data_IF_331082616317
#
_entry.id   IF_331082616317
#
_cell.length_a   1.000
_cell.length_b   1.000
_cell.length_c   1.000
_cell.angle_alpha   90.00
_cell.angle_beta   90.00
_cell.angle_gamma   90.00
#
_symmetry.space_group_name_H-M   'P 1'
#
loop_
_entity.id
_entity.type
_entity.pdbx_description
1 polymer ?
#
# COMPACT_ATOMS: atom_id res chain seq x y z
N UNK A 1 59.14 22.72 -10.62
CA UNK A 1 57.76 22.19 -11.27
C UNK A 1 58.01 21.18 -10.33
N UNK A 2 56.64 20.89 -9.06
CA UNK A 2 56.15 19.83 -9.06
C UNK A 2 55.21 19.17 -9.40
N UNK A 3 55.15 17.95 -9.63
CA UNK A 3 54.04 17.05 -10.11
C UNK A 3 52.52 17.08 -9.75
N UNK A 4 51.45 17.04 -10.58
CA UNK A 4 50.29 17.29 -10.00
C UNK A 4 50.34 16.00 -9.23
N UNK A 5 50.00 16.19 -8.12
CA UNK A 5 49.47 14.98 -7.02
C UNK A 5 48.22 14.45 -7.73
N UNK A 6 48.19 13.18 -8.50
CA UNK A 6 46.82 12.15 -8.85
C UNK A 6 46.17 12.00 -7.65
N UNK A 7 44.92 12.53 -7.04
CA UNK A 7 44.26 11.74 -6.31
C UNK A 7 43.93 10.71 -7.01
N UNK A 8 43.45 9.53 -6.10
CA UNK A 8 42.94 8.10 -6.81
C UNK A 8 41.67 8.18 -6.97
N UNK A 9 41.30 8.14 -7.48
CA UNK A 9 39.82 8.45 -7.88
C UNK A 9 38.96 6.67 -7.18
N UNK A 10 38.74 7.01 -5.90
CA UNK A 10 37.97 5.85 -5.24
C UNK A 10 36.88 5.80 -5.79
N UNK A 11 36.62 4.80 -6.95
CA UNK A 11 35.48 4.00 -7.40
C UNK A 11 34.98 3.54 -6.60
N UNK A 12 34.00 4.24 -5.96
CA UNK A 12 33.09 3.62 -4.63
C UNK A 12 32.65 1.66 -5.21
N UNK A 13 33.64 1.36 -4.29
CA UNK A 13 32.60 0.11 -4.07
C UNK A 13 31.02 -0.36 -4.25
N UNK A 14 30.60 -1.07 -5.00
CA UNK A 14 29.16 -1.53 -4.41
C UNK A 14 29.29 -1.16 -3.24
N UNK A 15 28.27 -0.34 -2.33
CA UNK A 15 27.90 -1.11 -0.93
C UNK A 15 27.43 -2.35 -0.68
N UNK A 16 28.29 -2.80 0.04
CA UNK A 16 27.05 -4.41 0.13
C UNK A 16 25.73 -4.23 0.99
N UNK A 17 25.06 -5.31 0.13
CA UNK A 17 23.19 -4.97 0.51
C UNK A 17 23.60 -5.10 2.27
N UNK A 18 22.16 -3.68 2.64
CA UNK A 18 22.84 -3.71 4.52
C UNK A 18 21.50 -4.42 4.62
N UNK A 19 22.67 -5.49 5.89
CA UNK A 19 21.66 -6.57 6.58
C UNK A 19 20.46 -6.15 6.80
N UNK A 20 20.05 -7.38 6.67
CA UNK A 20 18.16 -7.58 6.26
C UNK A 20 18.16 -7.57 8.04
N UNK A 21 17.20 -6.95 9.17
CA UNK A 21 17.09 -6.89 10.64
C UNK A 21 16.35 -7.98 10.99
N UNK A 22 16.80 -8.42 11.81
CA UNK A 22 15.83 -9.82 12.60
C UNK A 22 14.28 -9.27 13.32
N UNK A 23 13.44 -9.51 13.68
CA UNK A 23 12.19 -9.49 13.48
C UNK A 23 12.29 -9.28 15.13
N UNK A 24 12.02 -7.99 15.85
CA UNK A 24 11.78 -7.66 17.37
C UNK A 24 10.62 -8.59 17.82
N UNK A 25 10.56 -8.72 18.86
CA UNK A 25 8.80 -8.96 19.68
C UNK A 25 8.59 -7.46 20.11
N UNK A 26 7.13 -7.63 19.16
CA UNK A 26 6.51 -6.26 19.57
C UNK A 26 5.53 -6.68 20.37
N UNK A 27 4.55 -5.91 21.42
CA UNK A 27 4.19 -5.39 22.29
C UNK A 27 2.64 -4.59 21.64
N UNK A 28 1.43 -5.56 22.36
CA UNK A 28 0.47 -4.71 22.23
C UNK A 28 0.07 -3.21 22.06
N UNK A 29 0.79 -2.54 23.13
CA UNK A 29 1.25 -1.05 23.27
C UNK A 29 1.30 0.12 22.51
N UNK A 30 2.36 -1.35 21.37
CA UNK A 30 3.18 -0.83 20.09
C UNK A 30 1.86 0.07 19.38
N UNK A 31 1.49 -0.31 18.80
CA UNK A 31 0.26 -0.36 18.03
C UNK A 31 -0.57 1.65 18.43
N UNK A 32 -1.15 1.59 20.16
CA UNK A 32 -1.05 2.68 20.29
C UNK A 32 -0.36 3.56 20.24
N UNK A 33 0.66 3.22 20.56
CA UNK A 33 2.19 3.98 20.05
C UNK A 33 2.07 4.43 18.73
N UNK A 34 2.02 4.11 17.99
CA UNK A 34 2.07 3.83 16.50
C UNK A 34 0.86 4.94 16.33
N UNK A 35 -0.38 4.45 16.52
CA UNK A 35 -1.24 5.67 16.14
C UNK A 35 -1.00 7.01 17.13
N UNK A 36 -0.63 7.22 17.98
CA UNK A 36 -0.75 8.09 18.53
C UNK A 36 0.53 9.18 17.53
N UNK A 37 1.67 8.46 17.48
CA UNK A 37 2.70 9.04 16.82
C UNK A 37 2.05 9.53 15.26
N UNK A 38 1.65 8.98 14.49
CA UNK A 38 0.77 8.64 13.34
C UNK A 38 0.17 10.74 12.95
N UNK A 39 -1.00 10.57 14.24
CA UNK A 39 -1.31 11.56 14.62
C UNK A 39 -0.82 12.58 14.79
N UNK A 40 0.01 12.66 15.53
CA UNK A 40 0.91 13.83 15.71
C UNK A 40 1.76 14.42 14.87
N UNK A 41 2.32 13.19 14.13
CA UNK A 41 2.70 13.39 12.99
C UNK A 41 1.95 14.16 11.31
N UNK A 42 0.72 14.06 11.50
CA UNK A 42 -0.21 14.40 11.08
C UNK A 42 -0.85 15.83 11.67
N UNK A 43 -0.76 16.10 12.59
CA UNK A 43 -1.32 17.29 12.99
C UNK A 43 -0.29 18.54 12.98
N UNK A 44 1.42 17.69 13.31
CA UNK A 44 2.54 18.99 13.05
C UNK A 44 2.82 19.44 11.06
N UNK A 45 2.36 18.72 10.24
CA UNK A 45 2.52 17.97 9.31
C UNK A 45 1.36 18.06 8.05
N UNK A 46 0.11 19.15 8.43
CA UNK A 46 -1.15 18.22 7.95
C UNK A 46 -1.06 18.61 6.37
N UNK A 47 -0.55 19.47 5.55
CA UNK A 47 -0.49 19.91 3.93
C UNK A 47 -0.19 18.64 3.55
N UNK A 48 0.78 18.02 4.01
CA UNK A 48 1.50 16.66 3.35
C UNK A 48 0.39 15.35 3.29
N UNK A 49 0.04 15.54 4.73
CA UNK A 49 -1.45 14.38 4.67
C UNK A 49 -2.43 14.46 4.07
N UNK A 50 -3.12 15.59 3.32
CA UNK A 50 -3.98 16.24 2.96
C UNK A 50 -3.70 16.01 1.33
N UNK A 51 -2.63 16.35 1.04
CA UNK A 51 -1.99 16.17 -0.34
C UNK A 51 -1.93 15.11 -0.98
N UNK A 52 -1.14 14.34 -0.36
CA UNK A 52 -1.17 12.79 -0.44
C UNK A 52 -2.60 12.03 -0.68
N UNK A 53 -3.07 12.35 0.38
CA UNK A 53 -4.50 12.08 0.40
C UNK A 53 -5.57 12.46 -1.06
N UNK A 54 -5.35 13.77 -0.94
CA UNK A 54 -6.20 14.53 -1.93
C UNK A 54 -6.01 14.29 -3.29
N UNK A 55 -4.96 13.87 -3.51
CA UNK A 55 -4.59 13.17 -4.81
C UNK A 55 -5.40 12.02 -5.38
N UNK A 56 -5.60 10.82 -4.18
CA UNK A 56 -6.72 9.66 -4.48
C UNK A 56 -7.41 10.40 -4.62
N UNK A 57 -7.82 10.68 -3.54
CA UNK A 57 -9.53 11.10 -3.69
C UNK A 57 -9.76 12.07 -4.38
N UNK A 58 -9.44 13.25 -4.97
CA UNK A 58 -9.54 13.95 -6.61
C UNK A 58 -9.73 13.30 -7.84
N UNK A 59 -8.59 12.35 -7.74
CA UNK A 59 -8.33 11.81 -9.38
C UNK A 59 -9.39 10.48 -9.03
N UNK A 60 -9.79 9.85 -7.91
CA UNK A 60 -11.35 9.10 -8.09
C UNK A 60 -12.43 9.40 -8.54
N UNK A 61 -12.66 10.98 -7.58
CA UNK A 61 -13.82 11.73 -8.20
C UNK A 61 -13.87 12.25 -9.74
N UNK A 62 -12.90 12.38 -10.25
CA UNK A 62 -12.20 13.12 -11.23
C UNK A 62 -12.76 11.83 -12.12
N UNK A 63 -12.17 10.95 -12.08
CA UNK A 63 -12.34 9.87 -12.90
C UNK A 63 -13.69 9.10 -12.93
N UNK A 64 -14.89 9.02 -11.76
CA UNK A 64 -16.18 8.86 -11.79
C UNK A 64 -16.86 9.41 -12.45
N UNK A 65 -16.88 10.73 -12.63
CA UNK A 65 -17.33 12.18 -12.95
C UNK A 65 -17.15 11.58 -14.24
N UNK A 66 -16.08 11.74 -15.12
CA UNK A 66 -15.63 11.13 -16.51
C UNK A 66 -16.81 10.27 -16.89
N UNK A 67 -15.92 9.23 -16.36
CA UNK A 67 -17.09 7.76 -16.07
C UNK A 67 -18.61 8.24 -16.47
N UNK A 68 -19.20 9.28 -15.68
CA UNK A 68 -20.59 9.20 -15.63
C UNK A 68 -20.77 9.94 -16.87
N UNK A 69 -20.36 10.71 -17.25
CA UNK A 69 -20.86 11.83 -18.10
C UNK A 69 -20.31 11.68 -19.44
N UNK A 70 -19.82 10.55 -19.54
CA UNK A 70 -19.28 9.83 -21.07
C UNK A 70 -20.40 8.21 -20.99
N UNK A 71 -21.01 8.09 -20.36
CA UNK A 71 -21.75 6.77 -20.25
C UNK A 71 -21.05 5.85 -20.49
N UNK A 72 -20.13 5.62 -19.90
CA UNK A 72 -18.68 4.88 -20.61
C UNK A 72 -18.00 4.05 -19.27
N UNK A 73 -18.33 3.02 -18.28
CA UNK A 73 -17.89 2.85 -17.32
C UNK A 73 -16.56 2.65 -17.34
N UNK A 74 -15.75 1.66 -18.92
CA UNK A 74 -14.56 0.99 -19.01
C UNK A 74 -13.32 2.46 -18.09
N UNK A 75 -13.75 3.70 -18.41
CA UNK A 75 -12.93 4.59 -18.34
C UNK A 75 -12.68 4.56 -16.64
N UNK A 76 -12.87 3.63 -15.65
CA UNK A 76 -12.60 3.68 -14.21
C UNK A 76 -11.77 2.38 -14.38
N UNK A 77 -11.34 1.83 -15.14
CA UNK A 77 -10.58 0.42 -15.71
C UNK A 77 -8.99 1.02 -14.97
N UNK A 78 -8.54 2.45 -16.03
CA UNK A 78 -7.19 3.19 -15.66
C UNK A 78 -7.14 3.46 -14.22
N UNK A 79 -8.41 4.11 -13.56
CA UNK A 79 -7.96 4.02 -12.08
C UNK A 79 -7.78 3.10 -11.45
N UNK A 80 -8.87 1.90 -11.41
CA UNK A 80 -8.14 0.32 -11.13
C UNK A 80 -7.36 0.29 -11.27
N UNK A 81 -6.63 0.45 -12.09
CA UNK A 81 -5.39 -0.29 -12.23
C UNK A 81 -4.01 0.29 -11.82
N UNK A 82 -4.06 1.83 -11.93
CA UNK A 82 -3.49 2.59 -11.95
C UNK A 82 -2.77 3.03 -10.23
N UNK A 83 -4.30 2.88 -9.54
CA UNK A 83 -4.28 2.75 -8.00
C UNK A 83 -3.19 2.06 -7.21
N UNK A 84 -3.26 0.85 -7.33
CA UNK A 84 -2.17 -0.38 -6.92
C UNK A 84 -0.59 0.45 -7.22
N UNK A 85 -0.72 0.53 -7.90
CA UNK A 85 0.72 0.68 -8.64
C UNK A 85 1.36 2.33 -8.09
N UNK A 86 0.23 3.54 -8.07
CA UNK A 86 0.63 4.62 -7.41
C UNK A 86 0.89 4.20 -6.05
N UNK A 87 -0.14 3.94 -4.74
CA UNK A 87 -0.16 4.02 -4.00
C UNK A 87 1.90 3.67 -2.75
N UNK A 88 2.40 2.74 -3.21
CA UNK A 88 3.19 2.90 -2.41
C UNK A 88 4.01 3.74 -2.95
N UNK A 89 4.20 4.80 -3.85
CA UNK A 89 5.00 5.89 -4.45
C UNK A 89 4.61 7.26 -2.77
N UNK A 90 3.42 7.07 -3.01
CA UNK A 90 2.53 7.80 -2.03
C UNK A 90 2.89 7.60 -0.11
N UNK A 91 2.64 6.13 -0.08
CA UNK A 91 3.35 5.76 1.39
C UNK A 91 4.61 6.38 1.52
N UNK A 92 5.52 6.12 0.28
CA UNK A 92 6.91 6.78 0.79
C UNK A 92 6.79 7.86 1.08
N UNK A 93 6.22 8.88 0.53
CA UNK A 93 6.13 10.69 0.25
C UNK A 93 5.71 11.09 2.12
N UNK A 94 4.53 9.92 2.86
CA UNK A 94 4.19 10.11 3.87
C UNK A 94 5.49 9.58 5.27
N UNK A 95 5.76 8.18 4.71
CA UNK A 95 7.14 7.91 5.24
C UNK A 95 8.36 8.71 5.58
N UNK A 96 8.73 9.20 4.37
CA UNK A 96 9.85 10.33 4.58
C UNK A 96 9.17 11.57 5.53
N UNK A 97 8.02 12.07 4.93
CA UNK A 97 7.47 13.29 6.14
C UNK A 97 8.22 12.38 7.75
N UNK A 98 7.28 11.50 8.47
CA UNK A 98 7.33 10.82 9.70
C UNK A 98 8.93 11.04 10.50
N UNK A 99 9.87 10.30 9.27
CA UNK A 99 10.76 10.21 9.24
C UNK A 99 11.78 11.68 9.79
N UNK A 100 11.44 12.69 8.71
CA UNK A 100 12.05 14.05 8.86
C UNK A 100 11.55 14.26 10.03
N UNK A 101 10.18 14.48 10.65
CA UNK A 101 9.93 14.83 11.75
C UNK A 101 10.44 14.25 13.02
N UNK A 102 10.50 13.01 12.63
CA UNK A 102 11.47 12.44 14.25
C UNK A 102 12.59 12.51 13.98
N UNK A 103 13.56 12.77 12.91
CA UNK A 103 14.75 13.65 12.90
C UNK A 103 15.02 14.69 13.44
N UNK A 104 13.63 15.62 13.34
CA UNK A 104 14.05 17.24 13.24
C UNK A 104 14.85 18.01 12.13
N UNK A 105 14.65 17.45 10.90
CA UNK A 105 15.07 17.64 9.63
C UNK A 105 14.49 18.55 9.38
N UNK A 106 14.98 19.68 8.33
CA UNK A 106 14.00 20.56 7.78
C UNK A 106 12.52 19.79 6.86
N UNK A 107 11.31 20.28 6.97
CA UNK A 107 10.41 19.53 6.18
C UNK A 107 9.76 20.66 5.00
N UNK A 108 10.25 20.21 4.01
CA UNK A 108 9.77 20.77 2.82
C UNK A 108 9.10 20.01 1.51
N UNK A 109 8.80 20.47 0.82
CA UNK A 109 7.72 20.27 -0.76
C UNK A 109 9.04 19.71 -1.20
N UNK A 110 10.00 20.37 -1.99
CA UNK A 110 11.02 19.27 -2.73
C UNK A 110 12.20 18.37 -2.51
N UNK A 111 12.77 18.03 -1.17
CA UNK A 111 12.89 17.45 -0.45
C UNK A 111 12.79 16.15 -0.52
N UNK A 112 10.59 16.29 0.67
CA UNK A 112 9.85 15.24 0.30
C UNK A 112 9.74 14.30 -1.19
N UNK A 113 9.52 15.55 -2.13
CA UNK A 113 9.22 14.96 -3.26
C UNK A 113 10.58 14.33 -4.03
N UNK A 114 11.69 14.55 -4.19
CA UNK A 114 12.80 14.65 -4.55
C UNK A 114 12.93 13.02 -3.51
N UNK A 115 12.93 12.57 -2.77
CA UNK A 115 12.89 10.98 -1.60
C UNK A 115 11.86 10.27 -2.98
N UNK A 116 10.70 10.72 -3.04
CA UNK A 116 9.35 9.78 -3.70
C UNK A 116 10.05 9.63 -4.99
N UNK A 117 10.81 10.99 -5.91
CA UNK A 117 10.98 10.31 -7.38
C UNK A 117 11.98 9.81 -7.57
N UNK A 118 12.89 10.06 -6.07
CA UNK A 118 14.28 8.58 -6.26
C UNK A 118 14.17 7.86 -6.10
N UNK A 119 12.95 6.88 -5.33
CA UNK A 119 12.45 5.91 -5.41
C UNK A 119 12.47 4.69 -6.93
N UNK A 120 11.46 5.73 -8.34
CA UNK A 120 11.72 5.00 -9.47
C UNK A 120 12.91 4.40 -9.98
N UNK A 121 13.98 5.29 -9.61
CA UNK A 121 15.06 4.29 -9.86
C UNK A 121 15.52 2.78 -8.94
N UNK A 122 14.76 2.27 -7.25
CA UNK A 122 15.00 1.58 -6.77
C UNK A 122 14.07 0.56 -7.08
N UNK A 123 13.35 -0.23 -5.17
CA UNK A 123 12.68 -1.37 -5.38
C UNK A 123 11.09 -1.25 -5.44
N UNK A 124 10.77 0.27 -5.35
CA UNK A 124 9.65 0.25 -4.83
C UNK A 124 8.83 0.19 -6.22
N UNK A 125 9.19 0.36 -7.45
CA UNK A 125 8.42 0.13 -8.40
C UNK A 125 8.18 -1.24 -8.54
N UNK A 126 9.25 -2.25 -8.34
CA UNK A 126 9.37 -3.51 -8.53
C UNK A 126 8.30 -4.27 -7.43
N UNK A 127 7.50 -3.30 -6.50
CA UNK A 127 7.20 -3.77 -4.99
C UNK A 127 5.73 -3.26 -5.77
N UNK A 128 5.60 -2.17 -6.27
CA UNK A 128 4.04 -1.92 -6.49
C UNK A 128 3.84 -2.95 -7.70
N UNK A 129 4.98 -3.45 -8.90
CA UNK A 129 4.55 -4.37 -9.67
C UNK A 129 3.29 -5.88 -8.87
N UNK A 130 4.33 -6.12 -8.10
CA UNK A 130 3.75 -7.49 -6.88
C UNK A 130 2.40 -6.73 -6.50
N UNK A 131 2.09 -5.89 -5.94
CA UNK A 131 0.88 -5.37 -5.13
C UNK A 131 -0.09 -5.69 -6.67
N UNK A 132 -0.34 -4.96 -7.78
CA UNK A 132 -1.15 -4.65 -8.65
C UNK A 132 -1.00 -6.28 -9.09
N UNK A 133 -0.08 -7.20 -9.55
CA UNK A 133 -0.51 -8.56 -10.08
C UNK A 133 -1.14 -9.57 -8.92
N UNK A 134 -1.22 -9.29 -7.78
CA UNK A 134 -1.84 -9.78 -6.51
C UNK A 134 -3.44 -8.88 -7.18
N UNK A 135 -3.26 -7.44 -6.76
CA UNK A 135 -5.00 -7.05 -6.87
C UNK A 135 -5.48 -7.26 -8.04
N UNK A 136 -4.63 -8.08 -9.28
CA UNK A 136 -5.28 -8.38 -10.26
C UNK A 136 -5.94 -9.73 -10.19
N UNK A 137 -4.77 -10.56 -9.82
CA UNK A 137 -5.71 -12.08 -9.29
C UNK A 137 -6.93 -12.11 -8.64
N UNK A 138 -6.18 -11.44 -7.61
CA UNK A 138 -7.72 -11.27 -6.47
C UNK A 138 -8.74 -10.38 -7.29
N UNK A 139 -8.64 -10.04 -8.57
CA UNK A 139 -9.85 -9.64 -9.14
C UNK A 139 -10.78 -10.35 -10.06
N UNK A 140 -9.52 -11.25 -10.51
CA UNK A 140 -10.22 -12.47 -11.26
C UNK A 140 -10.60 -13.62 -11.00
N UNK A 141 -10.03 -13.91 -9.13
CA UNK A 141 -10.78 -14.85 -8.27
C UNK A 141 -11.80 -14.07 -8.17
N UNK A 142 -12.53 -12.91 -8.08
CA UNK A 142 -13.49 -12.51 -7.00
C UNK A 142 -14.68 -12.78 -8.31
N UNK A 143 -14.34 -12.38 -9.66
CA UNK A 143 -15.32 -12.21 -10.74
C UNK A 143 -15.81 -13.62 -11.05
N UNK A 144 -14.76 -14.91 -10.87
CA UNK A 144 -14.89 -16.34 -11.11
C UNK A 144 -15.99 -16.77 -9.78
N UNK A 145 -15.38 -16.68 -8.71
CA UNK A 145 -16.67 -16.89 -7.53
C UNK A 145 -17.95 -16.13 -7.88
N UNK A 146 -17.78 -15.14 -8.34
CA UNK A 146 -19.20 -14.41 -8.66
C UNK A 146 -20.01 -15.09 -9.68
N UNK A 147 -19.29 -15.42 -10.24
CA UNK A 147 -20.06 -16.01 -12.08
C UNK A 147 -20.67 -17.83 -11.63
N UNK A 148 -19.45 -18.32 -10.62
CA UNK A 148 -20.07 -19.27 -10.27
C UNK A 148 -21.20 -19.26 -9.88
N UNK A 149 -21.21 -18.37 -8.86
CA UNK A 149 -23.03 -19.04 -7.66
C UNK A 149 -24.27 -17.71 -8.49
N UNK A 150 -23.78 -16.67 -9.04
CA UNK A 150 -24.73 -16.18 -9.48
C UNK A 150 -24.69 -16.21 -11.14
N UNK A 151 -24.08 -16.67 -11.91
CA UNK A 151 -23.90 -17.19 -13.46
C UNK A 151 -23.45 -15.86 -13.99
N UNK A 152 -23.16 -15.22 -16.21
CA UNK A 152 -22.10 -14.74 -16.18
C UNK A 152 -23.33 -13.99 -16.60
N UNK A 153 -24.63 -13.95 -16.11
CA UNK A 153 -25.75 -12.76 -16.90
C UNK A 153 -26.02 -12.31 -16.16
N UNK A 154 -25.54 -12.64 -14.79
CA UNK A 154 -25.51 -11.38 -13.53
C UNK A 154 -24.49 -10.47 -13.43
N UNK A 155 -23.83 -10.96 -13.69
CA UNK A 155 -22.63 -9.51 -13.49
C UNK A 155 -23.43 -8.28 -14.18
N UNK A 156 -24.17 -7.80 -15.14
CA UNK A 156 -25.12 -7.08 -15.35
C UNK A 156 -26.01 -6.46 -14.73
N UNK A 157 -26.33 -6.76 -13.80
CA UNK A 157 -28.06 -6.92 -12.48
C UNK A 157 -27.47 -6.49 -11.06
N UNK A 158 -26.17 -7.02 -10.65
CA UNK A 158 -26.25 -6.70 -9.46
C UNK A 158 -26.52 -5.34 -8.79
N UNK A 159 -25.71 -4.34 -9.39
CA UNK A 159 -26.09 -2.88 -9.17
C UNK A 159 -27.68 -2.03 -9.38
N UNK A 160 -28.57 -2.96 -9.60
CA UNK A 160 -30.10 -2.89 -10.08
C UNK A 160 -30.87 -3.89 -8.92
N UNK A 161 -30.20 -4.79 -8.31
CA UNK A 161 -31.26 -5.86 -7.29
C UNK A 161 -30.36 -6.14 -5.88
N UNK A 162 -29.78 -5.15 -5.31
CA UNK A 162 -28.93 -5.92 -4.12
C UNK A 162 -29.52 -7.07 -3.28
N UNK A 163 -30.97 -7.20 -3.41
CA UNK A 163 -31.56 -7.94 -3.00
C UNK A 163 -31.16 -9.77 -3.03
N UNK A 164 -30.22 -9.66 -4.62
CA UNK A 164 -29.82 -11.41 -4.69
C UNK A 164 -29.16 -11.89 -3.79
N UNK A 165 -27.81 -10.41 -3.54
CA UNK A 165 -27.30 -10.63 -2.45
C UNK A 165 -27.26 -11.84 -0.98
N UNK A 166 -28.73 -10.87 -0.64
CA UNK A 166 -29.21 -11.68 0.63
C UNK A 166 -29.96 -13.10 0.47
N UNK A 167 -29.74 -13.40 -1.06
CA UNK A 167 -30.40 -14.96 -1.05
C UNK A 167 -29.24 -15.77 -0.37
N UNK A 168 -29.76 -17.27 -0.31
CA UNK A 168 -28.54 -18.70 0.12
C UNK A 168 -27.58 -18.49 -0.56
N UNK A 169 -27.75 -18.46 -1.87
CA UNK A 169 -26.38 -18.18 -2.87
C UNK A 169 -25.75 -17.18 -2.55
N UNK A 170 -26.60 -16.05 -2.67
CA UNK A 170 -25.67 -14.58 -2.16
C UNK A 170 -24.84 -14.58 -1.18
N UNK A 171 -25.72 -15.16 0.21
CA UNK A 171 -24.87 -15.36 1.37
C UNK A 171 -23.49 -16.32 1.33
N UNK A 172 -23.69 -17.27 0.76
CA UNK A 172 -22.68 -18.09 0.66
C UNK A 172 -21.92 -18.00 -0.49
N UNK A 173 -21.73 -16.77 -1.53
CA UNK A 173 -20.79 -16.52 -2.07
C UNK A 173 -19.73 -15.61 -1.49
N UNK A 174 -20.53 -14.33 -0.89
CA UNK A 174 -20.11 -13.99 -0.06
C UNK A 174 -19.21 -14.08 1.13
N UNK A 175 -19.62 -14.79 1.66
CA UNK A 175 -18.97 -15.86 2.60
C UNK A 175 -17.47 -16.58 1.95
N UNK A 176 -17.70 -17.38 1.23
CA UNK A 176 -16.54 -17.66 0.42
C UNK A 176 -15.52 -16.42 -0.09
N UNK A 177 -16.19 -15.78 -0.78
CA UNK A 177 -15.55 -14.34 -0.95
C UNK A 177 -14.80 -13.73 -0.17
N UNK A 178 -14.91 -13.78 1.27
CA UNK A 178 -14.89 -13.16 2.25
C UNK A 178 -13.48 -13.79 2.78
N UNK A 179 -13.65 -14.87 2.87
CA UNK A 179 -12.66 -15.87 3.61
C UNK A 179 -11.86 -15.92 2.42
N UNK A 180 -11.75 -15.93 1.35
CA UNK A 180 -10.52 -16.06 0.01
C UNK A 180 -9.92 -14.53 0.03
N UNK A 181 -10.61 -13.71 0.21
CA UNK A 181 -10.61 -12.31 0.09
C UNK A 181 -9.60 -11.76 1.12
N UNK A 182 -9.98 -12.14 2.21
CA UNK A 182 -8.89 -12.05 3.54
C UNK A 182 -7.80 -12.59 3.51
N UNK A 183 -7.59 -13.65 2.55
CA UNK A 183 -6.39 -14.34 2.63
C UNK A 183 -5.45 -13.80 1.51
N UNK A 184 -5.79 -13.31 0.62
CA UNK A 184 -5.07 -12.40 -0.55
C UNK A 184 -5.05 -10.88 0.33
N UNK A 185 -6.08 -10.30 1.24
CA UNK A 185 -5.83 -9.14 2.71
C UNK A 185 -4.21 -9.75 3.21
N UNK A 186 -4.35 -10.48 3.93
CA UNK A 186 -3.35 -11.36 4.89
C UNK A 186 -1.98 -11.00 4.30
N UNK A 187 -1.69 -11.75 3.17
CA UNK A 187 -0.84 -12.27 2.08
C UNK A 187 -0.47 -10.47 1.71
N UNK A 188 -1.13 -9.63 1.06
CA UNK A 188 -1.07 -8.11 0.58
C UNK A 188 0.12 -7.42 2.07
N UNK A 189 -0.71 -7.90 3.01
CA UNK A 189 -0.16 -6.83 4.51
C UNK A 189 0.89 -7.89 4.59
N UNK A 190 0.69 -9.08 5.33
CA UNK A 190 2.27 -9.55 5.33
C UNK A 190 3.45 -9.22 4.33
N UNK A 191 3.67 -9.14 3.12
CA UNK A 191 4.39 -8.23 2.13
C UNK A 191 4.93 -7.06 2.49
N UNK A 192 3.48 -5.79 2.68
CA UNK A 192 4.26 -4.41 2.37
C UNK A 192 4.06 -4.10 3.79
N UNK A 193 3.66 -4.40 4.75
CA UNK A 193 3.37 -3.96 6.38
C UNK A 193 5.10 -3.42 6.72
N UNK A 194 5.74 -4.15 6.40
CA UNK A 194 7.18 -4.13 7.04
C UNK A 194 7.99 -3.73 5.68
N UNK A 195 7.86 -4.48 4.58
CA UNK A 195 8.65 -4.60 3.38
C UNK A 195 8.95 -2.98 2.32
N UNK A 196 7.40 -2.48 2.60
CA UNK A 196 7.60 -1.01 2.34
C UNK A 196 8.84 0.02 2.88
N UNK A 197 8.25 0.22 4.13
CA UNK A 197 9.49 1.19 4.95
C UNK A 197 10.67 0.37 4.86
N UNK A 198 11.26 -0.97 4.96
CA UNK A 198 12.58 -1.71 4.57
C UNK A 198 12.94 -1.12 3.57
N UNK A 199 12.54 -1.31 2.38
CA UNK A 199 13.16 -0.64 0.98
C UNK A 199 13.04 0.37 0.97
N UNK A 200 12.66 1.69 1.87
CA UNK A 200 12.95 3.02 1.88
C UNK A 200 13.97 3.17 2.81
N UNK A 201 14.16 2.78 3.92
CA UNK A 201 14.81 2.78 5.03
C UNK A 201 16.59 2.46 4.65
N UNK A 202 16.88 1.07 3.72
CA UNK A 202 17.64 0.35 3.64
C UNK A 202 17.63 0.62 2.21
N UNK A 203 18.86 -0.38 1.54
CA UNK A 203 19.18 -0.84 0.32
C UNK A 203 19.15 -2.69 0.25
N UNK A 204 17.90 -2.81 0.25
CA UNK A 204 17.14 -4.19 0.18
C UNK A 204 16.65 -4.46 -0.81
N UNK A 205 16.93 -5.70 -1.33
CA UNK A 205 16.44 -6.39 -2.70
C UNK A 205 15.19 -6.40 -2.28
N UNK A 206 14.09 -6.80 -3.05
CA UNK A 206 12.36 -6.66 -2.81
C UNK A 206 12.40 -8.21 -2.46
N UNK A 207 12.67 -9.35 -2.37
CA UNK A 207 13.20 -10.66 -2.21
C UNK A 207 13.12 -10.52 -1.00
N UNK A 208 14.45 -10.15 -0.08
CA UNK A 208 14.49 -10.17 1.29
C UNK A 208 13.83 -9.17 2.16
N UNK A 209 13.72 -8.03 1.40
CA UNK A 209 12.01 -6.92 2.11
C UNK A 209 11.55 -8.04 2.06
N UNK A 210 10.37 -8.59 1.54
CA UNK A 210 9.03 -9.14 1.25
C UNK A 210 9.14 -10.51 2.61
N UNK A 211 10.61 -11.31 2.49
CA UNK A 211 10.63 -12.50 3.29
C UNK A 211 10.82 -11.79 4.71
N UNK A 212 11.79 -11.04 4.84
CA UNK A 212 11.77 -9.80 6.28
C UNK A 212 10.78 -9.39 7.23
N UNK A 213 9.40 -9.21 5.81
CA UNK A 213 8.37 -8.51 6.36
C UNK A 213 7.42 -9.87 6.85
N UNK A 214 7.33 -11.27 6.04
CA UNK A 214 6.30 -12.22 6.21
C UNK A 214 6.98 -12.57 7.76
N UNK A 215 8.35 -12.47 7.99
CA UNK A 215 9.32 -13.00 9.41
C UNK A 215 8.52 -12.21 10.46
N UNK A 216 8.26 -10.80 10.50
CA UNK A 216 8.42 -10.34 11.22
C UNK A 216 6.47 -10.45 11.57
N UNK A 217 5.95 -10.60 10.90
CA UNK A 217 4.42 -10.95 11.16
C UNK A 217 3.76 -12.02 11.59
N UNK A 218 4.94 -13.22 11.32
CA UNK A 218 5.15 -14.59 11.85
C UNK A 218 5.37 -14.94 13.37
N UNK A 219 6.55 -13.98 13.58
CA UNK A 219 7.26 -13.73 14.85
C UNK A 219 6.09 -13.10 15.95
N UNK A 220 5.12 -12.31 15.00
CA UNK A 220 4.14 -11.45 16.05
C UNK A 220 3.01 -11.42 15.80
N UNK A 221 2.19 -12.69 15.61
CA UNK A 221 1.27 -12.88 14.75
C UNK A 221 -0.17 -12.22 14.94
N UNK A 222 -0.59 -12.00 16.65
CA UNK A 222 -1.77 -11.85 17.48
C UNK A 222 -1.25 -10.04 17.18
N UNK A 223 -0.33 -9.56 17.12
CA UNK A 223 -0.29 -7.75 17.11
C UNK A 223 -0.57 -7.49 16.10
N UNK A 224 0.36 -8.45 15.28
CA UNK A 224 -0.11 -8.20 13.27
C UNK A 224 -1.82 -8.45 12.76
N UNK A 225 -1.97 -9.01 13.59
CA UNK A 225 -3.91 -9.30 13.38
C UNK A 225 -4.47 -7.90 13.55
N UNK A 226 -4.04 -7.42 15.04
CA UNK A 226 -4.39 -6.55 15.27
C UNK A 226 -4.63 -5.02 15.07
N UNK A 227 -3.37 -4.87 14.43
CA UNK A 227 -2.99 -4.06 13.90
C UNK A 227 -3.95 -3.76 12.33
N UNK A 228 -3.08 -5.17 11.50
CA UNK A 228 -4.63 -5.10 10.29
C UNK A 228 -6.00 -5.07 10.46
N UNK A 229 -6.48 -5.83 11.65
CA UNK A 229 -8.12 -5.30 11.85
C UNK A 229 -8.10 -3.80 12.18
N UNK A 230 -7.11 -3.15 12.68
CA UNK A 230 -7.60 -1.56 13.00
C UNK A 230 -7.32 -0.65 12.06
N UNK A 231 -6.20 -1.32 10.16
CA UNK A 231 -5.97 -0.59 9.32
C UNK A 231 -7.92 -0.80 8.78
N UNK A 232 -8.00 -1.86 8.44
CA UNK A 232 -9.05 -2.09 8.06
C UNK A 232 -10.44 -1.61 8.49
N UNK A 233 -10.64 -1.65 9.62
CA UNK A 233 -11.79 -1.06 10.86
C UNK A 233 -11.65 0.74 10.36
N UNK A 234 -10.57 1.03 10.33
CA UNK A 234 -10.19 2.87 10.02
C UNK A 234 -10.28 3.06 8.33
N UNK A 235 -10.04 1.84 7.68
CA UNK A 235 -10.58 2.02 6.26
C UNK A 235 -11.95 1.95 5.97
N UNK A 236 -12.30 1.33 6.23
CA UNK A 236 -13.90 1.01 6.37
C UNK A 236 -15.06 1.89 6.75
N UNK A 237 -14.56 2.24 8.05
CA UNK A 237 -15.04 3.71 9.09
C UNK A 237 -14.83 5.10 7.63
N UNK A 238 -14.17 4.99 7.39
CA UNK A 238 -13.98 6.41 6.35
C UNK A 238 -14.10 5.87 5.00
N UNK A 239 -15.09 4.41 4.40
CA UNK A 239 -15.87 4.51 3.09
C UNK A 239 -17.38 4.53 3.40
N UNK A 240 -17.82 4.00 5.02
CA UNK A 240 -19.12 3.73 5.39
C UNK A 240 -20.27 4.94 5.26
N UNK A 241 -19.23 6.89 5.30
CA UNK A 241 -20.17 7.72 5.16
C UNK A 241 -20.25 8.34 3.43
N UNK A 242 -20.13 7.80 2.50
CA UNK A 242 -20.01 7.60 1.14
C UNK A 242 -20.85 6.88 0.02
#
# INVERSE_FOLDING_TARGET
MPDPVVTPVTMGLPRSPDVVPEPASITTSAIGSALAAGWCDFRRAPAFGLLFSAFYVLGGLALTAVALAAGQEWWLIPFVVGFPLLAPFAAVGLYEVSRRLEAGEPLDWPSVAGVVFAQKDRQIPSMAMVILLMFMFWVFVAHTIFAVFMGIQSLTNVTTSPEILLTGRGLTMLALGTVIGAGFAAALFGMTVGGLPLILDREVDLASAIIASFDAVTANPLVMLAWALVIALILFAGIAPL
#
